data_IF_099128873676
#
_entry.id   IF_099128873676
#
_cell.length_a   1.000
_cell.length_b   1.000
_cell.length_c   1.000
_cell.angle_alpha   90.00
_cell.angle_beta   90.00
_cell.angle_gamma   90.00
#
_symmetry.space_group_name_H-M   'P 1'
#
loop_
_entity.id
_entity.type
_entity.pdbx_description
1 polymer ?
2 non-polymer ?
3 non-polymer ?
4 water ?
#
# COMPACT_ATOMS: atom_id res chain seq x y z
N UNK A 2 17.40 -15.68 -7.66
CA UNK A 2 17.12 -17.12 -7.61
C UNK A 2 16.23 -17.48 -6.43
N UNK A 3 15.74 -18.70 -6.40
CA UNK A 3 14.94 -19.19 -5.28
C UNK A 3 15.84 -19.98 -4.34
N UNK A 4 15.86 -19.59 -3.08
CA UNK A 4 16.70 -20.25 -2.10
C UNK A 4 15.96 -21.43 -1.48
N UNK A 5 16.72 -22.32 -0.85
CA UNK A 5 16.16 -23.55 -0.30
C UNK A 5 16.58 -23.78 1.15
N UNK A 6 17.36 -22.85 1.71
CA UNK A 6 17.85 -23.02 3.07
C UNK A 6 16.76 -22.97 4.13
N UNK A 7 15.69 -22.27 3.81
CA UNK A 7 14.55 -22.07 4.70
C UNK A 7 13.25 -22.28 3.92
N UNK A 8 12.46 -23.25 4.34
CA UNK A 8 11.18 -23.50 3.68
C UNK A 8 10.32 -22.24 3.70
N UNK A 9 9.64 -21.98 2.59
CA UNK A 9 8.71 -20.85 2.53
C UNK A 9 7.26 -21.31 2.63
N UNK A 10 6.64 -21.06 3.77
CA UNK A 10 5.26 -21.42 4.03
C UNK A 10 4.45 -20.13 4.19
N UNK A 11 3.55 -19.90 3.25
CA UNK A 11 2.75 -18.67 3.27
C UNK A 11 1.62 -18.82 4.29
N UNK A 12 1.53 -17.89 5.24
CA UNK A 12 0.43 -17.91 6.21
C UNK A 12 -0.91 -17.86 5.46
N UNK A 13 -1.90 -18.59 5.96
CA UNK A 13 -3.22 -18.55 5.34
C UNK A 13 -3.98 -17.30 5.76
N UNK A 14 -4.63 -16.66 4.80
CA UNK A 14 -5.51 -15.53 5.12
C UNK A 14 -6.72 -15.63 4.21
N UNK A 15 -7.79 -16.21 4.75
CA UNK A 15 -9.00 -16.45 3.98
C UNK A 15 -9.63 -15.11 3.59
N UNK A 16 -10.18 -15.03 2.38
CA UNK A 16 -10.96 -13.87 1.99
C UNK A 16 -12.30 -14.38 1.50
N UNK A 17 -13.22 -13.48 1.19
CA UNK A 17 -14.51 -13.91 0.64
C UNK A 17 -14.80 -13.19 -0.67
N UNK A 18 -15.30 -13.94 -1.65
CA UNK A 18 -15.72 -13.38 -2.91
C UNK A 18 -17.26 -13.36 -2.93
N UNK A 19 -17.84 -12.20 -3.22
CA UNK A 19 -19.29 -12.02 -3.05
C UNK A 19 -19.96 -11.62 -4.36
N UNK A 20 -21.15 -12.16 -4.60
CA UNK A 20 -22.00 -11.67 -5.68
C UNK A 20 -23.38 -11.31 -5.16
N UNK A 21 -24.12 -10.53 -5.94
CA UNK A 21 -25.44 -10.09 -5.53
C UNK A 21 -26.40 -11.27 -5.31
N UNK A 22 -26.37 -12.22 -6.24
CA UNK A 22 -27.32 -13.32 -6.22
C UNK A 22 -26.89 -14.47 -5.32
N UNK A 23 -25.57 -14.68 -5.21
CA UNK A 23 -25.02 -15.86 -4.58
C UNK A 23 -24.45 -15.62 -3.21
N UNK A 24 -24.33 -14.36 -2.82
CA UNK A 24 -23.80 -14.04 -1.51
C UNK A 24 -22.30 -14.25 -1.49
N UNK A 25 -21.76 -14.46 -0.29
CA UNK A 25 -20.31 -14.56 -0.14
C UNK A 25 -19.83 -15.99 0.02
N UNK A 26 -18.67 -16.27 -0.56
CA UNK A 26 -18.04 -17.57 -0.48
C UNK A 26 -16.55 -17.42 -0.16
N UNK A 27 -16.00 -18.33 0.63
CA UNK A 27 -14.59 -18.25 1.03
C UNK A 27 -13.61 -18.64 -0.08
N UNK A 28 -12.47 -17.94 -0.10
CA UNK A 28 -11.32 -18.34 -0.92
C UNK A 28 -10.16 -18.65 0.02
N UNK A 29 -9.46 -19.75 -0.26
CA UNK A 29 -8.28 -20.14 0.51
C UNK A 29 -7.04 -19.34 0.12
N UNK A 30 -7.11 -18.02 0.22
CA UNK A 30 -5.97 -17.17 -0.08
C UNK A 30 -4.93 -17.17 1.04
N UNK A 31 -3.75 -16.67 0.72
CA UNK A 31 -2.63 -16.67 1.66
C UNK A 31 -1.91 -15.35 1.55
N UNK A 32 -0.89 -15.14 2.38
CA UNK A 32 -0.07 -13.93 2.21
C UNK A 32 1.39 -14.29 2.07
N UNK A 33 2.14 -13.40 1.43
CA UNK A 33 3.56 -13.61 1.18
C UNK A 33 4.37 -12.34 1.46
N UNK A 34 5.47 -12.52 2.18
CA UNK A 34 6.36 -11.38 2.49
C UNK A 34 7.07 -10.83 1.25
N UNK A 35 7.15 -9.51 1.16
CA UNK A 35 7.84 -8.83 0.08
C UNK A 35 9.34 -9.12 0.04
N UNK A 36 9.88 -9.24 -1.16
CA UNK A 36 11.24 -9.70 -1.37
C UNK A 36 12.28 -8.82 -0.67
N UNK A 37 11.98 -7.53 -0.47
CA UNK A 37 12.96 -6.64 0.13
C UNK A 37 13.32 -7.01 1.56
N UNK A 38 12.42 -7.73 2.23
CA UNK A 38 12.63 -8.07 3.63
C UNK A 38 13.43 -9.36 3.79
N UNK A 39 13.60 -10.09 2.69
CA UNK A 39 14.16 -11.44 2.79
C UNK A 39 15.67 -11.51 2.88
N UNK A 40 16.15 -12.61 3.46
CA UNK A 40 17.55 -12.97 3.39
C UNK A 40 17.93 -13.19 1.93
N UNK A 41 19.08 -12.64 1.52
CA UNK A 41 19.55 -12.84 0.16
C UNK A 41 20.96 -13.40 0.23
N UNK A 42 21.17 -14.59 -0.32
CA UNK A 42 22.46 -15.27 -0.14
C UNK A 42 22.90 -16.01 -1.40
N UNK A 43 24.15 -16.43 -1.41
CA UNK A 43 24.72 -17.14 -2.57
C UNK A 43 23.91 -18.41 -2.87
N UNK A 44 23.65 -18.68 -4.14
CA UNK A 44 22.91 -19.89 -4.51
C UNK A 44 23.62 -21.15 -4.06
N UNK A 45 24.93 -21.08 -3.91
CA UNK A 45 25.69 -22.27 -3.58
C UNK A 45 26.04 -22.40 -2.09
N UNK A 46 25.36 -21.63 -1.24
CA UNK A 46 25.63 -21.72 0.19
C UNK A 46 24.87 -20.76 1.08
N UNK A 47 25.58 -20.17 2.02
CA UNK A 47 24.97 -19.37 3.07
C UNK A 47 25.52 -17.96 3.12
N UNK A 48 26.47 -17.65 2.24
CA UNK A 48 27.11 -16.34 2.20
C UNK A 48 26.13 -15.25 1.78
N UNK A 49 25.99 -14.20 2.60
CA UNK A 49 25.06 -13.13 2.28
C UNK A 49 25.45 -12.40 0.99
N UNK A 50 24.45 -12.06 0.17
CA UNK A 50 24.68 -11.16 -0.95
C UNK A 50 24.42 -9.71 -0.52
N UNK A 51 23.67 -9.57 0.57
CA UNK A 51 23.30 -8.26 1.09
C UNK A 51 23.31 -8.37 2.60
N UNK A 52 24.02 -7.45 3.25
CA UNK A 52 24.10 -7.43 4.70
C UNK A 52 23.94 -5.99 5.16
N UNK A 53 23.05 -5.77 6.12
CA UNK A 53 22.80 -4.44 6.63
C UNK A 53 22.26 -3.54 5.54
N UNK A 54 23.12 -2.68 4.99
CA UNK A 54 22.68 -1.78 3.94
C UNK A 54 23.60 -1.77 2.73
N UNK A 55 24.39 -2.82 2.56
CA UNK A 55 25.30 -2.89 1.41
C UNK A 55 25.34 -4.29 0.78
N UNK A 56 25.58 -4.32 -0.52
CA UNK A 56 25.73 -5.55 -1.28
C UNK A 56 27.15 -6.07 -1.22
N UNK A 57 27.31 -7.37 -1.41
CA UNK A 57 28.63 -7.97 -1.54
C UNK A 57 29.14 -7.71 -2.96
N UNK A 58 30.22 -6.96 -3.10
CA UNK A 58 30.68 -6.54 -4.42
C UNK A 58 31.29 -7.69 -5.22
N UNK A 59 31.64 -8.76 -4.51
CA UNK A 59 32.18 -9.97 -5.13
C UNK A 59 31.08 -10.79 -5.78
N UNK A 60 29.99 -11.00 -5.05
CA UNK A 60 28.85 -11.76 -5.57
C UNK A 60 28.03 -10.90 -6.50
N UNK A 61 28.07 -9.58 -6.27
CA UNK A 61 27.16 -8.66 -6.93
C UNK A 61 27.87 -7.45 -7.54
N UNK A 62 28.80 -7.71 -8.47
CA UNK A 62 29.52 -6.64 -9.17
C UNK A 62 28.65 -5.86 -10.15
N UNK A 63 27.52 -6.44 -10.53
CA UNK A 63 26.55 -5.77 -11.40
C UNK A 63 25.20 -6.45 -11.22
N UNK A 64 24.17 -5.85 -11.78
CA UNK A 64 22.81 -6.31 -11.54
C UNK A 64 22.52 -7.73 -12.00
N UNK A 65 23.04 -8.08 -13.17
CA UNK A 65 22.76 -9.39 -13.76
C UNK A 65 23.54 -10.48 -13.04
N UNK A 66 24.83 -10.24 -12.81
CA UNK A 66 25.65 -11.19 -12.09
C UNK A 66 25.08 -11.45 -10.69
N UNK A 67 24.63 -10.39 -10.03
CA UNK A 67 24.02 -10.52 -8.72
C UNK A 67 22.80 -11.43 -8.73
N UNK A 68 21.90 -11.20 -9.69
CA UNK A 68 20.66 -11.98 -9.76
C UNK A 68 20.96 -13.44 -10.06
N UNK A 69 22.06 -13.71 -10.76
CA UNK A 69 22.42 -15.08 -11.09
C UNK A 69 23.04 -15.79 -9.88
N UNK A 70 23.74 -15.01 -9.07
CA UNK A 70 24.51 -15.56 -7.96
C UNK A 70 23.70 -15.66 -6.67
N UNK A 71 22.56 -14.97 -6.63
CA UNK A 71 21.91 -14.70 -5.35
C UNK A 71 20.48 -15.17 -5.30
N UNK A 72 20.12 -15.76 -4.16
CA UNK A 72 18.81 -16.35 -3.96
C UNK A 72 18.08 -15.67 -2.80
N UNK A 73 16.79 -15.44 -2.98
CA UNK A 73 15.91 -15.04 -1.88
C UNK A 73 15.49 -16.29 -1.15
N UNK A 74 15.39 -16.24 0.19
CA UNK A 74 15.01 -17.46 0.91
C UNK A 74 13.74 -17.33 1.74
N UNK A 75 13.31 -18.44 2.34
CA UNK A 75 12.07 -18.49 3.09
C UNK A 75 12.14 -17.63 4.33
N UNK A 76 10.98 -17.30 4.90
CA UNK A 76 10.90 -16.40 6.03
C UNK A 76 10.19 -17.03 7.23
N UNK A 77 10.70 -16.75 8.42
CA UNK A 77 10.00 -17.07 9.66
C UNK A 77 9.07 -15.89 9.92
N UNK A 78 7.82 -16.02 9.47
CA UNK A 78 6.90 -14.88 9.48
C UNK A 78 6.73 -14.23 10.85
N UNK A 79 6.45 -15.04 11.86
CA UNK A 79 6.22 -14.52 13.20
C UNK A 79 7.53 -14.18 13.88
N UNK A 80 8.49 -15.11 13.82
CA UNK A 80 9.72 -14.97 14.58
C UNK A 80 10.57 -13.78 14.17
N UNK A 81 10.68 -13.58 12.86
CA UNK A 81 11.56 -12.56 12.33
C UNK A 81 10.79 -11.27 12.05
N UNK A 82 9.56 -11.39 11.56
CA UNK A 82 8.88 -10.20 11.01
C UNK A 82 7.64 -9.79 11.78
N UNK A 83 7.29 -10.55 12.82
CA UNK A 83 6.10 -10.25 13.61
C UNK A 83 4.81 -10.30 12.82
N UNK A 84 4.76 -11.17 11.82
CA UNK A 84 3.54 -11.35 11.04
C UNK A 84 2.86 -12.65 11.48
N UNK A 85 1.60 -12.57 11.87
CA UNK A 85 0.82 -13.77 12.15
C UNK A 85 -0.59 -13.67 11.55
N UNK A 86 -1.22 -14.81 11.36
CA UNK A 86 -2.61 -14.83 10.92
C UNK A 86 -3.36 -15.87 11.72
N UNK A 87 -4.62 -15.58 12.06
CA UNK A 87 -5.50 -16.58 12.65
C UNK A 87 -6.12 -17.45 11.57
N UNK A 88 -5.94 -17.04 10.31
CA UNK A 88 -6.62 -17.67 9.20
C UNK A 88 -7.59 -16.71 8.54
N UNK A 89 -8.11 -15.74 9.29
CA UNK A 89 -8.92 -14.67 8.70
C UNK A 89 -8.51 -13.28 9.14
N UNK A 90 -7.66 -13.21 10.17
CA UNK A 90 -7.17 -11.94 10.68
C UNK A 90 -5.65 -11.87 10.64
N UNK A 91 -5.13 -10.86 9.95
CA UNK A 91 -3.68 -10.69 9.82
C UNK A 91 -3.18 -9.61 10.79
N UNK A 92 -2.22 -9.98 11.64
CA UNK A 92 -1.60 -9.03 12.53
C UNK A 92 -0.18 -8.70 12.05
N UNK A 93 0.07 -7.41 11.81
CA UNK A 93 1.41 -6.99 11.42
C UNK A 93 1.96 -6.13 12.55
N UNK A 94 2.98 -6.67 13.24
CA UNK A 94 3.60 -5.95 14.33
C UNK A 94 4.69 -5.03 13.80
N UNK A 95 4.95 -3.95 14.54
CA UNK A 95 5.86 -2.90 14.11
C UNK A 95 7.32 -3.33 14.17
N UNK A 96 7.88 -3.43 15.36
CA UNK A 96 9.28 -3.79 15.53
C UNK A 96 9.45 -5.19 16.09
N UNK A 97 10.28 -5.97 15.41
CA UNK A 97 10.58 -7.33 15.83
C UNK A 97 12.09 -7.44 15.77
N UNK A 98 12.74 -7.40 16.94
CA UNK A 98 14.19 -7.37 16.98
C UNK A 98 14.69 -6.19 16.17
N UNK A 99 15.58 -6.44 15.21
CA UNK A 99 16.13 -5.38 14.38
C UNK A 99 15.32 -5.14 13.13
N UNK A 100 14.24 -5.90 12.96
CA UNK A 100 13.37 -5.73 11.81
C UNK A 100 12.33 -4.65 12.09
N UNK A 101 12.16 -3.75 11.13
CA UNK A 101 11.10 -2.74 11.26
C UNK A 101 10.08 -2.88 10.14
N UNK A 102 8.83 -3.12 10.55
CA UNK A 102 7.72 -3.15 9.62
C UNK A 102 7.70 -4.36 8.71
N UNK A 103 6.73 -4.38 7.80
CA UNK A 103 6.61 -5.46 6.83
C UNK A 103 5.67 -5.07 5.70
N UNK A 104 5.70 -5.85 4.64
CA UNK A 104 4.73 -5.74 3.57
C UNK A 104 4.51 -7.14 3.03
N UNK A 105 3.25 -7.53 2.90
CA UNK A 105 2.89 -8.81 2.31
C UNK A 105 1.84 -8.63 1.23
N UNK A 106 1.72 -9.62 0.36
CA UNK A 106 0.70 -9.61 -0.69
C UNK A 106 -0.25 -10.78 -0.59
N UNK A 107 -1.52 -10.56 -0.93
CA UNK A 107 -2.51 -11.63 -0.93
C UNK A 107 -2.26 -12.56 -2.13
N UNK A 108 -2.25 -13.87 -1.85
CA UNK A 108 -1.92 -14.87 -2.88
C UNK A 108 -3.13 -15.74 -3.18
N UNK A 109 -3.37 -16.03 -4.45
CA UNK A 109 -4.38 -17.00 -4.84
C UNK A 109 -3.91 -18.42 -4.59
N UNK A 110 -2.62 -18.66 -4.79
CA UNK A 110 -1.98 -19.91 -4.46
C UNK A 110 -0.49 -19.65 -4.25
N UNK A 111 0.29 -20.69 -4.06
CA UNK A 111 1.65 -20.51 -3.58
C UNK A 111 2.60 -19.87 -4.57
N UNK A 112 2.20 -19.76 -5.82
CA UNK A 112 3.03 -19.04 -6.79
C UNK A 112 2.34 -17.94 -7.59
N UNK A 113 1.15 -17.52 -7.16
CA UNK A 113 0.46 -16.42 -7.82
C UNK A 113 -0.20 -15.47 -6.82
N UNK A 114 0.04 -14.18 -6.99
CA UNK A 114 -0.72 -13.19 -6.26
C UNK A 114 -2.18 -13.30 -6.71
N UNK A 115 -3.10 -13.02 -5.79
CA UNK A 115 -4.50 -12.88 -6.18
C UNK A 115 -4.64 -11.63 -7.03
N UNK A 116 -5.22 -11.78 -8.22
CA UNK A 116 -5.36 -10.63 -9.11
C UNK A 116 -6.78 -10.09 -9.00
N UNK A 117 -6.95 -8.95 -8.34
CA UNK A 117 -8.27 -8.38 -8.09
C UNK A 117 -8.68 -7.44 -9.21
N UNK A 118 -9.90 -7.61 -9.70
CA UNK A 118 -10.41 -6.71 -10.74
C UNK A 118 -11.65 -6.00 -10.22
N UNK A 119 -11.49 -4.74 -9.80
CA UNK A 119 -12.48 -4.12 -8.92
C UNK A 119 -13.28 -3.02 -9.59
N UNK A 120 -13.17 -2.90 -10.92
CA UNK A 120 -14.08 -1.99 -11.61
C UNK A 120 -15.54 -2.39 -11.40
N UNK A 121 -16.38 -1.47 -10.95
CA UNK A 121 -17.79 -1.77 -10.70
C UNK A 121 -17.91 -2.85 -9.64
N UNK A 122 -16.95 -2.88 -8.72
CA UNK A 122 -16.97 -3.84 -7.62
C UNK A 122 -16.67 -3.07 -6.35
N UNK A 123 -16.73 -3.75 -5.21
CA UNK A 123 -16.29 -3.15 -3.96
C UNK A 123 -15.31 -4.05 -3.20
N UNK A 124 -14.51 -3.43 -2.35
CA UNK A 124 -13.59 -4.13 -1.47
C UNK A 124 -13.88 -3.72 -0.03
N UNK A 125 -13.90 -4.70 0.85
CA UNK A 125 -14.32 -4.47 2.24
C UNK A 125 -13.36 -5.19 3.17
N UNK A 126 -13.05 -4.56 4.30
CA UNK A 126 -12.23 -5.22 5.31
C UNK A 126 -12.50 -4.62 6.66
N UNK A 127 -12.10 -5.33 7.71
CA UNK A 127 -12.10 -4.77 9.07
C UNK A 127 -10.68 -4.39 9.45
N UNK A 128 -10.57 -3.36 10.28
CA UNK A 128 -9.27 -2.96 10.79
C UNK A 128 -9.33 -2.67 12.27
N UNK A 129 -8.27 -3.02 12.97
CA UNK A 129 -8.13 -2.60 14.36
C UNK A 129 -6.86 -1.75 14.45
N UNK A 130 -7.03 -0.46 14.71
CA UNK A 130 -5.91 0.48 14.81
C UNK A 130 -5.72 0.96 16.24
N UNK A 131 -6.33 0.26 17.20
CA UNK A 131 -6.27 0.69 18.59
C UNK A 131 -4.82 0.80 19.10
N UNK A 132 -3.94 -0.03 18.55
CA UNK A 132 -2.53 0.02 18.91
C UNK A 132 -1.62 0.53 17.78
N UNK A 133 -2.12 1.49 17.02
CA UNK A 133 -1.42 2.00 15.86
C UNK A 133 -1.43 3.54 15.91
N UNK A 134 -0.46 4.11 16.61
CA UNK A 134 -0.47 5.53 16.93
C UNK A 134 0.15 6.46 15.91
N UNK A 135 0.20 7.74 16.25
CA UNK A 135 0.90 8.75 15.45
C UNK A 135 2.22 8.22 14.89
N UNK A 136 2.52 8.60 13.66
CA UNK A 136 3.79 8.30 13.04
C UNK A 136 3.82 6.98 12.29
N UNK A 137 2.78 6.16 12.47
CA UNK A 137 2.77 4.84 11.84
C UNK A 137 1.74 4.83 10.72
N UNK A 138 1.88 3.85 9.83
CA UNK A 138 0.93 3.69 8.73
C UNK A 138 0.64 2.20 8.57
N UNK A 139 -0.62 1.84 8.79
CA UNK A 139 -1.13 0.51 8.55
C UNK A 139 -1.81 0.67 7.21
N UNK A 140 -1.21 0.14 6.13
CA UNK A 140 -1.70 0.39 4.79
C UNK A 140 -2.24 -0.88 4.14
N UNK A 141 -3.28 -0.73 3.39
CA UNK A 141 -3.95 -1.80 2.64
C UNK A 141 -4.19 -1.18 1.31
N UNK A 142 -3.58 -1.73 0.26
CA UNK A 142 -3.67 -1.08 -1.04
C UNK A 142 -3.46 -2.01 -2.22
N UNK A 143 -3.69 -1.45 -3.41
CA UNK A 143 -3.58 -2.20 -4.66
C UNK A 143 -2.42 -1.64 -5.48
N UNK A 144 -1.62 -2.53 -6.06
CA UNK A 144 -0.54 -2.13 -6.96
C UNK A 144 -0.69 -2.95 -8.24
N UNK A 145 -0.38 -2.34 -9.37
CA UNK A 145 -0.47 -3.05 -10.65
C UNK A 145 0.72 -3.96 -10.87
N UNK A 146 0.96 -4.86 -9.94
CA UNK A 146 2.00 -5.87 -10.13
C UNK A 146 1.52 -7.01 -11.01
N UNK A 147 2.47 -7.79 -11.52
CA UNK A 147 2.12 -9.02 -12.24
C UNK A 147 1.80 -10.14 -11.25
N UNK A 148 0.82 -10.97 -11.58
CA UNK A 148 0.45 -12.05 -10.68
C UNK A 148 1.62 -12.98 -10.34
N UNK A 149 2.57 -13.13 -11.25
CA UNK A 149 3.70 -14.00 -11.00
C UNK A 149 4.94 -13.24 -10.53
N UNK A 150 4.75 -11.99 -10.14
CA UNK A 150 5.85 -11.22 -9.59
C UNK A 150 6.95 -10.87 -10.58
N UNK A 151 6.68 -11.05 -11.87
CA UNK A 151 7.66 -10.75 -12.90
C UNK A 151 8.40 -11.96 -13.44
N UNK A 152 8.02 -13.15 -12.97
CA UNK A 152 8.77 -14.32 -13.37
C UNK A 152 8.78 -14.53 -14.88
N UNK A 153 7.63 -14.36 -15.52
CA UNK A 153 7.55 -14.58 -16.96
C UNK A 153 8.25 -13.50 -17.76
N UNK A 154 8.24 -12.27 -17.24
CA UNK A 154 8.78 -11.12 -17.96
C UNK A 154 10.30 -11.04 -17.95
N UNK A 155 10.92 -11.57 -16.90
CA UNK A 155 12.32 -11.30 -16.62
C UNK A 155 13.08 -12.60 -16.37
N UNK A 156 13.90 -12.97 -17.33
CA UNK A 156 14.68 -14.21 -17.26
C UNK A 156 15.51 -14.28 -15.98
N UNK A 157 15.93 -13.12 -15.49
CA UNK A 157 16.75 -13.06 -14.29
C UNK A 157 16.04 -13.38 -12.99
N UNK A 158 14.71 -13.42 -13.04
CA UNK A 158 13.89 -13.66 -11.85
C UNK A 158 13.35 -15.08 -11.87
N UNK A 159 13.93 -15.95 -11.05
CA UNK A 159 13.46 -17.32 -10.92
C UNK A 159 12.73 -17.56 -9.61
N UNK A 160 12.52 -16.49 -8.84
CA UNK A 160 11.87 -16.57 -7.55
C UNK A 160 10.37 -16.30 -7.64
N UNK A 161 9.99 -15.15 -8.20
CA UNK A 161 8.59 -14.90 -8.50
C UNK A 161 7.74 -14.62 -7.28
N UNK A 162 6.43 -14.72 -7.45
CA UNK A 162 5.48 -14.38 -6.40
C UNK A 162 5.65 -15.20 -5.11
N UNK A 163 6.16 -16.42 -5.21
CA UNK A 163 6.36 -17.24 -4.02
C UNK A 163 7.28 -16.54 -3.02
N UNK A 164 8.17 -15.69 -3.53
CA UNK A 164 9.07 -14.94 -2.66
C UNK A 164 8.81 -13.43 -2.68
N UNK A 165 7.62 -13.02 -3.13
CA UNK A 165 7.24 -11.62 -3.07
C UNK A 165 8.03 -10.67 -3.95
N UNK A 166 8.41 -11.12 -5.15
CA UNK A 166 9.10 -10.23 -6.10
C UNK A 166 8.14 -9.40 -6.91
N UNK A 167 8.71 -8.41 -7.62
CA UNK A 167 7.95 -7.63 -8.58
C UNK A 167 7.19 -6.43 -8.05
N UNK A 168 7.55 -5.97 -6.86
CA UNK A 168 6.87 -4.80 -6.32
C UNK A 168 7.02 -3.59 -7.23
N UNK A 169 5.98 -2.75 -7.20
CA UNK A 169 6.01 -1.41 -7.79
C UNK A 169 4.91 -0.60 -7.11
N UNK A 170 5.05 0.73 -7.13
CA UNK A 170 3.97 1.59 -6.70
C UNK A 170 4.11 2.99 -7.30
N UNK A 171 3.28 3.92 -6.86
CA UNK A 171 3.19 5.20 -7.56
C UNK A 171 4.33 6.11 -7.12
N UNK A 172 5.12 5.63 -6.16
CA UNK A 172 6.28 6.42 -5.73
C UNK A 172 7.54 6.06 -6.50
N UNK A 173 7.43 5.10 -7.42
CA UNK A 173 8.58 4.70 -8.21
C UNK A 173 9.79 4.45 -7.32
N UNK A 174 9.61 3.67 -6.27
CA UNK A 174 10.64 3.50 -5.24
C UNK A 174 11.94 2.96 -5.82
N UNK A 175 13.05 3.55 -5.39
CA UNK A 175 14.37 3.11 -5.82
C UNK A 175 15.11 2.29 -4.76
N UNK A 176 14.42 1.99 -3.66
CA UNK A 176 15.01 1.19 -2.58
C UNK A 176 14.67 -0.30 -2.69
N UNK A 177 14.07 -0.65 -3.81
CA UNK A 177 13.75 -2.04 -4.11
C UNK A 177 14.97 -2.76 -4.65
N UNK A 178 15.27 -3.91 -4.03
CA UNK A 178 16.53 -4.60 -4.25
C UNK A 178 16.60 -5.36 -5.56
N UNK A 179 15.49 -5.96 -5.96
CA UNK A 179 15.40 -6.64 -7.24
C UNK A 179 14.30 -6.04 -8.10
N UNK A 180 14.69 -5.61 -9.31
CA UNK A 180 13.73 -5.05 -10.25
C UNK A 180 14.04 -5.60 -11.63
N UNK A 181 13.01 -6.08 -12.33
CA UNK A 181 13.18 -6.61 -13.67
C UNK A 181 14.21 -7.74 -13.72
N UNK A 182 14.28 -8.50 -12.64
CA UNK A 182 15.16 -9.66 -12.60
C UNK A 182 16.63 -9.33 -12.47
N UNK A 183 16.93 -8.08 -12.10
CA UNK A 183 18.31 -7.68 -11.86
C UNK A 183 18.39 -7.02 -10.50
N UNK A 184 19.49 -7.23 -9.78
CA UNK A 184 19.66 -6.51 -8.52
C UNK A 184 19.92 -5.03 -8.79
N UNK A 185 19.27 -4.18 -8.00
CA UNK A 185 19.33 -2.74 -8.22
C UNK A 185 20.60 -2.17 -7.58
N UNK A 186 21.76 -2.67 -8.00
CA UNK A 186 23.01 -2.33 -7.31
C UNK A 186 23.75 -1.12 -7.85
N UNK A 187 23.26 -0.56 -8.95
CA UNK A 187 23.91 0.57 -9.58
C UNK A 187 23.90 1.80 -8.69
N UNK A 188 25.07 2.37 -8.45
CA UNK A 188 25.16 3.57 -7.64
C UNK A 188 24.47 3.38 -6.30
N UNK A 189 24.61 2.20 -5.72
CA UNK A 189 23.90 1.91 -4.49
C UNK A 189 24.30 2.90 -3.40
N UNK A 190 23.30 3.50 -2.75
CA UNK A 190 23.53 4.51 -1.72
C UNK A 190 22.78 4.13 -0.45
N UNK A 191 23.49 4.09 0.68
CA UNK A 191 22.84 3.80 1.96
C UNK A 191 21.88 4.92 2.33
N UNK A 192 20.74 4.56 2.91
CA UNK A 192 19.75 5.55 3.37
C UNK A 192 19.31 5.27 4.80
N UNK A 193 19.73 4.13 5.33
CA UNK A 193 19.42 3.73 6.69
C UNK A 193 20.27 2.53 7.02
N UNK A 194 20.11 2.01 8.24
CA UNK A 194 20.93 0.89 8.70
C UNK A 194 20.69 -0.37 7.88
N UNK A 195 19.46 -0.52 7.38
CA UNK A 195 19.11 -1.72 6.63
C UNK A 195 18.58 -1.41 5.22
N UNK A 196 18.67 -0.16 4.81
CA UNK A 196 18.13 0.26 3.52
C UNK A 196 19.09 1.04 2.64
N UNK A 197 18.81 1.05 1.34
CA UNK A 197 19.57 1.88 0.43
C UNK A 197 18.76 2.07 -0.84
N UNK A 198 19.32 2.81 -1.80
CA UNK A 198 18.71 2.96 -3.11
C UNK A 198 19.71 2.73 -4.24
N UNK A 199 19.19 2.23 -5.35
CA UNK A 199 19.97 2.04 -6.55
C UNK A 199 19.54 2.99 -7.65
N UNK A 200 20.10 2.79 -8.83
CA UNK A 200 19.88 3.73 -9.93
C UNK A 200 18.51 3.56 -10.58
N UNK A 201 17.85 2.43 -10.32
CA UNK A 201 16.54 2.17 -10.89
C UNK A 201 15.41 2.29 -9.85
N UNK A 202 14.23 2.70 -10.31
CA UNK A 202 13.03 2.59 -9.50
C UNK A 202 12.02 1.67 -10.18
N UNK A 203 10.91 1.40 -9.51
CA UNK A 203 9.90 0.53 -10.09
C UNK A 203 8.51 1.16 -9.93
N UNK A 204 7.92 1.55 -11.05
CA UNK A 204 6.69 2.33 -11.09
C UNK A 204 5.47 1.56 -11.55
N UNK A 205 4.33 1.92 -10.97
CA UNK A 205 3.02 1.44 -11.41
C UNK A 205 1.88 2.15 -10.71
N UNK A 206 0.72 2.12 -11.34
CA UNK A 206 -0.48 2.74 -10.77
C UNK A 206 -0.80 2.03 -9.47
N UNK A 207 -1.40 2.79 -8.55
CA UNK A 207 -1.60 2.36 -7.18
C UNK A 207 -2.93 2.89 -6.70
N UNK A 208 -3.76 2.02 -6.12
CA UNK A 208 -4.94 2.51 -5.43
C UNK A 208 -4.77 2.29 -3.94
N UNK A 209 -4.55 3.36 -3.19
CA UNK A 209 -4.45 3.25 -1.74
C UNK A 209 -5.82 3.20 -1.08
N UNK A 210 -6.33 1.99 -0.90
CA UNK A 210 -7.64 1.86 -0.28
C UNK A 210 -7.60 2.39 1.15
N UNK A 211 -6.46 2.19 1.82
CA UNK A 211 -6.36 2.53 3.23
C UNK A 211 -4.93 2.86 3.65
N UNK A 212 -4.72 4.05 4.14
CA UNK A 212 -3.47 4.45 4.72
C UNK A 212 -3.90 5.16 5.97
N UNK A 213 -3.60 4.63 7.15
CA UNK A 213 -4.12 5.22 8.37
C UNK A 213 -3.44 4.76 9.65
N UNK A 214 -3.69 5.55 10.70
CA UNK A 214 -3.37 5.17 12.06
C UNK A 214 -4.54 5.68 12.90
N UNK A 215 -4.49 5.51 14.21
CA UNK A 215 -5.67 5.88 14.99
C UNK A 215 -5.94 7.39 15.07
N UNK A 216 -5.10 8.19 14.42
CA UNK A 216 -5.32 9.63 14.40
C UNK A 216 -5.91 10.12 13.08
N UNK A 217 -5.62 9.43 11.98
CA UNK A 217 -5.97 9.96 10.67
C UNK A 217 -5.93 8.84 9.64
N UNK A 218 -6.73 8.99 8.59
CA UNK A 218 -6.79 8.00 7.51
C UNK A 218 -7.00 8.71 6.18
N UNK A 219 -6.50 8.09 5.12
CA UNK A 219 -6.68 8.63 3.78
C UNK A 219 -6.92 7.48 2.82
N UNK A 220 -7.78 7.72 1.82
CA UNK A 220 -7.83 6.85 0.65
C UNK A 220 -7.53 7.65 -0.62
N UNK A 221 -6.74 7.04 -1.50
CA UNK A 221 -6.04 7.79 -2.55
C UNK A 221 -5.70 6.98 -3.80
N UNK A 222 -6.37 7.23 -4.92
CA UNK A 222 -5.94 6.72 -6.23
C UNK A 222 -4.69 7.44 -6.74
N UNK A 223 -3.76 6.67 -7.33
CA UNK A 223 -2.56 7.19 -7.98
C UNK A 223 -2.39 6.61 -9.38
N UNK A 224 -2.82 7.32 -10.41
CA UNK A 224 -2.60 6.85 -11.77
C UNK A 224 -1.16 7.08 -12.23
N UNK A 225 -0.68 6.23 -13.13
CA UNK A 225 0.59 6.45 -13.83
C UNK A 225 0.35 6.36 -15.33
N UNK A 226 1.20 7.03 -16.11
CA UNK A 226 1.00 7.02 -17.55
C UNK A 226 1.36 5.68 -18.16
N UNK A 227 2.07 4.87 -17.40
CA UNK A 227 2.49 3.54 -17.84
C UNK A 227 1.38 2.50 -17.77
N UNK A 228 1.72 1.23 -18.01
CA UNK A 228 0.76 0.13 -17.90
C UNK A 228 1.47 -1.07 -17.31
N UNK A 229 1.31 -1.27 -16.00
CA UNK A 229 1.96 -2.36 -15.33
C UNK A 229 3.28 -1.94 -14.70
N UNK A 230 3.99 -2.92 -14.15
CA UNK A 230 5.24 -2.65 -13.43
C UNK A 230 6.34 -2.22 -14.40
N UNK A 231 6.90 -1.03 -14.15
CA UNK A 231 7.81 -0.44 -15.11
C UNK A 231 9.05 0.09 -14.41
N UNK A 232 10.21 -0.39 -14.84
CA UNK A 232 11.46 0.07 -14.26
C UNK A 232 11.74 1.45 -14.83
N UNK A 233 12.13 2.37 -13.94
CA UNK A 233 12.39 3.75 -14.33
C UNK A 233 13.82 4.16 -14.02
N UNK A 234 14.31 5.14 -14.76
CA UNK A 234 15.63 5.71 -14.59
C UNK A 234 15.48 7.22 -14.72
N UNK A 235 16.37 7.96 -14.08
CA UNK A 235 16.42 9.40 -14.26
C UNK A 235 15.13 10.10 -13.88
N UNK A 236 14.77 11.13 -14.65
CA UNK A 236 13.60 11.92 -14.32
C UNK A 236 12.27 11.17 -14.46
N UNK A 237 12.29 10.01 -15.12
CA UNK A 237 11.10 9.18 -15.19
C UNK A 237 10.68 8.74 -13.79
N UNK A 238 11.66 8.55 -12.90
CA UNK A 238 11.36 8.11 -11.53
C UNK A 238 10.83 9.24 -10.68
N UNK A 239 11.11 10.48 -11.10
CA UNK A 239 10.74 11.62 -10.30
C UNK A 239 9.24 11.64 -9.98
N UNK A 240 8.94 11.76 -8.70
CA UNK A 240 7.56 11.89 -8.25
C UNK A 240 6.83 13.00 -8.99
N UNK A 241 5.63 12.69 -9.47
CA UNK A 241 4.70 13.65 -10.06
C UNK A 241 5.07 14.12 -11.47
N UNK A 242 6.31 14.57 -11.65
CA UNK A 242 6.76 15.04 -12.95
C UNK A 242 7.13 13.88 -13.87
N UNK A 243 7.44 12.73 -13.28
CA UNK A 243 7.80 11.58 -14.08
C UNK A 243 6.59 10.75 -14.50
N UNK A 244 6.73 9.43 -14.43
CA UNK A 244 5.70 8.52 -14.91
C UNK A 244 4.44 8.50 -14.06
N UNK A 245 4.59 8.79 -12.77
CA UNK A 245 3.53 8.52 -11.79
C UNK A 245 3.07 9.75 -11.01
N UNK A 246 1.78 9.75 -10.68
CA UNK A 246 1.21 10.71 -9.75
C UNK A 246 1.48 10.26 -8.32
N UNK A 247 2.53 10.78 -7.71
CA UNK A 247 2.95 10.36 -6.37
C UNK A 247 2.10 10.97 -5.26
N UNK A 248 1.50 12.13 -5.52
CA UNK A 248 0.64 12.76 -4.53
C UNK A 248 -0.70 12.05 -4.47
N UNK A 249 -1.24 11.69 -5.63
CA UNK A 249 -2.53 11.05 -5.73
C UNK A 249 -3.66 12.04 -5.48
N UNK A 250 -4.89 11.59 -5.68
CA UNK A 250 -6.04 12.38 -5.27
C UNK A 250 -6.61 11.83 -3.97
N UNK A 251 -6.22 12.44 -2.86
CA UNK A 251 -6.48 11.88 -1.55
C UNK A 251 -7.76 12.39 -0.94
N UNK A 252 -8.46 11.51 -0.23
CA UNK A 252 -9.55 11.91 0.65
C UNK A 252 -9.26 11.50 2.08
N UNK A 253 -8.87 12.49 2.87
CA UNK A 253 -8.63 12.37 4.30
C UNK A 253 -9.67 13.31 4.94
N UNK A 254 -10.54 12.75 5.77
CA UNK A 254 -11.69 13.49 6.26
C UNK A 254 -11.27 14.79 6.95
N UNK A 255 -10.21 14.70 7.75
CA UNK A 255 -9.64 15.82 8.50
C UNK A 255 -9.08 16.86 7.54
N UNK A 256 -8.25 16.42 6.60
CA UNK A 256 -7.73 17.31 5.56
C UNK A 256 -8.87 17.97 4.77
N UNK A 257 -9.96 17.24 4.62
CA UNK A 257 -11.08 17.76 3.82
C UNK A 257 -12.03 18.63 4.63
N UNK A 258 -11.66 18.92 5.88
CA UNK A 258 -12.32 19.96 6.65
C UNK A 258 -13.32 19.47 7.68
N UNK A 259 -13.27 18.18 7.99
CA UNK A 259 -14.10 17.63 9.06
C UNK A 259 -13.19 16.99 10.10
N UNK A 260 -12.98 17.70 11.19
CA UNK A 260 -11.94 17.34 12.15
C UNK A 260 -12.45 16.44 13.27
N UNK A 261 -13.74 16.09 13.24
CA UNK A 261 -14.31 15.30 14.33
C UNK A 261 -14.98 14.03 13.82
N UNK A 262 -14.68 13.64 12.58
CA UNK A 262 -15.32 12.47 11.98
C UNK A 262 -14.62 11.16 12.34
N UNK A 263 -13.30 11.14 12.25
CA UNK A 263 -12.54 9.91 12.44
C UNK A 263 -11.38 10.07 13.41
N UNK A 264 -11.35 9.21 14.42
CA UNK A 264 -10.33 9.26 15.46
C UNK A 264 -10.85 8.67 16.75
N UNK A 265 -10.03 8.70 17.80
CA UNK A 265 -10.42 8.11 19.07
C UNK A 265 -11.70 8.77 19.60
N UNK A 266 -12.76 7.99 19.71
CA UNK A 266 -14.02 8.47 20.26
C UNK A 266 -14.87 9.28 19.30
N UNK A 267 -14.45 9.35 18.04
CA UNK A 267 -15.19 10.11 17.04
C UNK A 267 -16.25 9.24 16.39
N UNK A 268 -16.89 9.74 15.33
CA UNK A 268 -17.96 9.01 14.67
C UNK A 268 -17.46 7.65 14.17
N UNK A 269 -16.32 7.66 13.49
CA UNK A 269 -15.58 6.42 13.28
C UNK A 269 -14.54 6.36 14.40
N UNK A 270 -14.77 5.47 15.36
CA UNK A 270 -14.00 5.43 16.60
C UNK A 270 -12.77 4.54 16.47
N UNK A 271 -11.60 5.15 16.26
CA UNK A 271 -10.41 4.37 15.92
C UNK A 271 -9.83 3.60 17.11
N UNK A 272 -10.44 3.75 18.28
CA UNK A 272 -9.97 3.00 19.44
C UNK A 272 -10.53 1.58 19.42
N UNK A 273 -11.43 1.32 18.48
CA UNK A 273 -12.06 -0.01 18.36
C UNK A 273 -12.04 -0.45 16.88
N UNK A 274 -12.20 -1.75 16.63
CA UNK A 274 -12.25 -2.26 15.26
C UNK A 274 -13.44 -1.67 14.51
N UNK A 275 -13.30 -1.54 13.19
CA UNK A 275 -14.45 -1.19 12.37
C UNK A 275 -14.27 -1.72 10.96
N UNK A 276 -15.35 -1.61 10.18
CA UNK A 276 -15.40 -2.13 8.83
C UNK A 276 -15.26 -0.96 7.85
N UNK A 277 -14.50 -1.19 6.81
CA UNK A 277 -14.23 -0.16 5.79
C UNK A 277 -14.66 -0.71 4.43
N UNK A 278 -15.66 -0.08 3.83
CA UNK A 278 -16.13 -0.45 2.50
C UNK A 278 -15.66 0.57 1.48
N UNK A 279 -15.14 0.07 0.36
CA UNK A 279 -14.70 0.98 -0.70
C UNK A 279 -15.27 0.50 -2.02
N UNK A 280 -16.03 1.37 -2.68
CA UNK A 280 -16.76 1.00 -3.89
C UNK A 280 -16.21 1.78 -5.07
N UNK A 281 -16.02 1.07 -6.17
CA UNK A 281 -15.42 1.64 -7.36
C UNK A 281 -16.45 1.66 -8.48
N UNK A 282 -17.16 2.79 -8.60
CA UNK A 282 -18.27 2.93 -9.53
C UNK A 282 -17.81 3.41 -10.91
N UNK A 283 -18.44 2.87 -11.95
CA UNK A 283 -18.19 3.34 -13.32
C UNK A 283 -19.36 4.17 -13.84
N UNK A 284 -19.13 4.89 -14.93
CA UNK A 284 -20.15 5.81 -15.46
C UNK A 284 -21.45 5.14 -15.86
N UNK A 285 -21.35 3.88 -16.28
CA UNK A 285 -22.51 3.15 -16.75
C UNK A 285 -22.80 1.90 -15.93
N UNK A 286 -22.24 1.84 -14.72
CA UNK A 286 -22.44 0.68 -13.85
C UNK A 286 -22.07 -0.64 -14.53
N UNK A 287 -21.09 -0.61 -15.42
CA UNK A 287 -20.57 -1.80 -16.06
C UNK A 287 -19.09 -1.92 -15.77
N UNK A 288 -18.54 -3.12 -15.97
CA UNK A 288 -17.12 -3.37 -15.76
C UNK A 288 -16.26 -2.94 -16.93
N UNK A 289 -16.86 -2.31 -17.94
CA UNK A 289 -16.10 -1.73 -19.03
C UNK A 289 -16.20 -0.21 -19.03
N UNK A 290 -17.06 0.30 -18.15
CA UNK A 290 -17.25 1.73 -18.01
C UNK A 290 -16.04 2.45 -17.47
N UNK A 291 -16.10 3.77 -17.45
CA UNK A 291 -15.02 4.58 -16.88
C UNK A 291 -15.23 4.78 -15.39
N UNK A 292 -14.21 4.45 -14.60
CA UNK A 292 -14.26 4.75 -13.18
C UNK A 292 -14.64 6.22 -12.99
N UNK A 293 -15.73 6.46 -12.27
CA UNK A 293 -16.28 7.80 -12.12
C UNK A 293 -16.40 8.22 -10.65
N UNK A 294 -16.44 7.25 -9.75
CA UNK A 294 -16.57 7.60 -8.34
C UNK A 294 -15.93 6.52 -7.47
N UNK A 295 -15.26 6.95 -6.41
CA UNK A 295 -14.85 6.02 -5.36
C UNK A 295 -15.60 6.39 -4.09
N UNK A 296 -16.49 5.51 -3.64
CA UNK A 296 -17.29 5.77 -2.45
C UNK A 296 -16.69 5.04 -1.28
N UNK A 297 -16.96 5.55 -0.08
CA UNK A 297 -16.48 4.93 1.15
C UNK A 297 -17.60 4.86 2.16
N UNK A 298 -17.87 3.66 2.70
CA UNK A 298 -18.82 3.54 3.79
C UNK A 298 -18.13 2.84 4.94
N UNK A 299 -18.45 3.24 6.16
CA UNK A 299 -17.92 2.58 7.35
C UNK A 299 -19.04 1.86 8.09
N UNK A 300 -18.69 0.79 8.79
CA UNK A 300 -19.62 0.14 9.71
C UNK A 300 -18.93 -0.08 11.04
N UNK A 301 -19.57 0.40 12.11
CA UNK A 301 -19.02 0.15 13.45
C UNK A 301 -20.15 -0.02 14.45
N UNK A 302 -20.05 -1.10 15.22
CA UNK A 302 -21.09 -1.49 16.16
C UNK A 302 -22.43 -1.65 15.48
N UNK A 303 -22.40 -2.13 14.24
CA UNK A 303 -23.63 -2.36 13.49
C UNK A 303 -24.19 -1.09 12.88
N UNK A 304 -23.57 0.06 13.17
CA UNK A 304 -24.04 1.31 12.60
C UNK A 304 -23.41 1.60 11.25
N UNK A 305 -24.25 1.85 10.23
CA UNK A 305 -23.75 2.25 8.92
C UNK A 305 -23.42 3.74 8.89
N UNK A 306 -22.17 4.05 8.55
CA UNK A 306 -21.66 5.41 8.63
C UNK A 306 -21.18 5.83 7.24
N UNK A 307 -21.88 6.80 6.65
CA UNK A 307 -21.48 7.34 5.37
C UNK A 307 -20.22 8.18 5.54
N UNK A 308 -19.43 8.29 4.48
CA UNK A 308 -18.22 9.10 4.54
C UNK A 308 -18.51 10.56 4.88
N UNK A 309 -17.54 11.23 5.49
CA UNK A 309 -17.70 12.60 5.91
C UNK A 309 -17.75 13.51 4.69
N UNK A 310 -18.36 14.67 4.87
CA UNK A 310 -18.51 15.66 3.81
C UNK A 310 -17.31 16.60 3.78
N UNK A 311 -16.85 16.95 2.58
CA UNK A 311 -15.77 17.91 2.40
C UNK A 311 -16.27 19.28 2.83
N UNK A 312 -15.43 20.04 3.51
CA UNK A 312 -15.82 21.37 3.97
C UNK A 312 -14.65 22.30 3.73
N UNK A 313 -14.44 22.62 2.46
CA UNK A 313 -13.37 23.52 2.02
C UNK A 313 -13.91 24.53 1.01
N UNK A 314 -13.68 25.82 1.26
CA UNK A 314 -14.06 26.86 0.30
C UNK A 314 -13.56 26.52 -1.10
N UNK A 315 -14.45 26.57 -2.07
CA UNK A 315 -14.07 26.33 -3.45
C UNK A 315 -14.11 24.85 -3.76
N UNK A 316 -14.52 24.05 -2.78
CA UNK A 316 -14.69 22.62 -3.01
C UNK A 316 -16.13 22.19 -2.73
N UNK A 317 -16.77 21.54 -3.69
CA UNK A 317 -18.13 21.07 -3.48
C UNK A 317 -18.15 20.15 -2.26
N UNK A 318 -19.15 20.32 -1.41
CA UNK A 318 -19.31 19.49 -0.22
C UNK A 318 -19.79 18.07 -0.56
N UNK A 319 -18.91 17.29 -1.20
CA UNK A 319 -19.19 15.90 -1.52
C UNK A 319 -18.46 14.96 -0.55
N UNK A 320 -18.75 13.66 -0.64
CA UNK A 320 -18.11 12.70 0.26
C UNK A 320 -17.52 11.50 -0.47
N UNK A 321 -17.28 11.66 -1.77
CA UNK A 321 -16.62 10.61 -2.54
C UNK A 321 -15.58 11.24 -3.45
N UNK A 322 -14.65 10.43 -3.94
CA UNK A 322 -13.66 10.91 -4.90
C UNK A 322 -14.18 10.86 -6.33
N UNK A 323 -14.17 12.00 -7.01
CA UNK A 323 -14.50 12.08 -8.42
C UNK A 323 -13.45 12.95 -9.12
N UNK A 324 -13.40 12.89 -10.43
CA UNK A 324 -12.51 13.78 -11.18
C UNK A 324 -12.72 15.25 -10.82
N UNK A 325 -13.99 15.67 -10.72
CA UNK A 325 -14.27 17.05 -10.34
C UNK A 325 -13.79 17.37 -8.93
N UNK A 326 -14.12 16.52 -7.97
CA UNK A 326 -13.62 16.69 -6.62
C UNK A 326 -12.10 16.90 -6.61
N UNK A 327 -11.42 16.11 -7.44
CA UNK A 327 -9.96 16.13 -7.43
C UNK A 327 -9.43 17.46 -7.96
N UNK A 328 -10.07 17.96 -9.02
CA UNK A 328 -9.66 19.24 -9.59
C UNK A 328 -9.89 20.36 -8.58
N UNK A 329 -11.04 20.31 -7.91
CA UNK A 329 -11.38 21.33 -6.94
C UNK A 329 -10.43 21.32 -5.75
N UNK A 330 -10.10 20.12 -5.29
CA UNK A 330 -9.28 19.95 -4.10
C UNK A 330 -7.85 20.43 -4.39
N UNK A 331 -7.33 20.08 -5.56
CA UNK A 331 -5.98 20.42 -5.94
C UNK A 331 -5.87 21.95 -6.06
N UNK A 332 -6.84 22.54 -6.75
CA UNK A 332 -6.83 24.00 -6.91
C UNK A 332 -6.85 24.64 -5.53
N UNK A 333 -7.72 24.15 -4.66
CA UNK A 333 -7.91 24.75 -3.34
C UNK A 333 -6.77 24.58 -2.37
N UNK A 334 -6.04 23.46 -2.50
CA UNK A 334 -4.96 23.16 -1.58
C UNK A 334 -3.63 23.66 -2.12
N UNK A 335 -3.64 24.18 -3.35
CA UNK A 335 -2.43 24.65 -4.00
C UNK A 335 -1.54 23.55 -4.56
N UNK A 336 -2.09 22.37 -4.81
CA UNK A 336 -1.31 21.29 -5.40
C UNK A 336 -1.61 21.14 -6.86
N UNK A 337 -0.58 20.88 -7.66
CA UNK A 337 -0.77 20.66 -9.08
C UNK A 337 -1.52 19.36 -9.27
N UNK A 338 -2.42 19.35 -10.25
CA UNK A 338 -3.25 18.19 -10.48
C UNK A 338 -2.51 17.18 -11.32
N UNK A 339 -1.47 16.58 -10.74
CA UNK A 339 -0.71 15.55 -11.47
C UNK A 339 -1.63 14.36 -11.72
N UNK A 340 -2.53 14.13 -10.78
CA UNK A 340 -3.58 13.15 -10.94
C UNK A 340 -4.26 13.25 -12.31
N UNK A 341 -4.80 14.42 -12.64
CA UNK A 341 -5.38 14.61 -13.96
C UNK A 341 -4.36 14.44 -15.09
N UNK A 342 -3.16 14.94 -14.89
CA UNK A 342 -2.15 14.87 -15.94
C UNK A 342 -1.81 13.44 -16.32
N UNK A 343 -1.84 12.56 -15.33
CA UNK A 343 -1.57 11.14 -15.55
C UNK A 343 -2.81 10.38 -16.02
N UNK A 344 -3.96 11.04 -16.05
CA UNK A 344 -5.14 10.48 -16.68
C UNK A 344 -6.33 10.31 -15.75
N UNK A 345 -6.19 10.75 -14.50
CA UNK A 345 -7.31 10.83 -13.57
C UNK A 345 -7.92 9.48 -13.25
N UNK A 346 -9.21 9.50 -12.93
CA UNK A 346 -9.92 8.27 -12.62
C UNK A 346 -9.97 7.29 -13.78
N UNK A 347 -10.07 7.80 -15.00
CA UNK A 347 -10.13 6.90 -16.14
C UNK A 347 -8.87 6.03 -16.19
N UNK A 348 -7.70 6.66 -16.00
CA UNK A 348 -6.46 5.90 -16.04
C UNK A 348 -6.38 4.96 -14.83
N UNK A 349 -6.79 5.44 -13.67
CA UNK A 349 -6.81 4.59 -12.47
C UNK A 349 -7.68 3.37 -12.73
N UNK A 350 -8.83 3.60 -13.35
CA UNK A 350 -9.80 2.54 -13.59
C UNK A 350 -9.30 1.53 -14.60
N UNK A 351 -8.53 2.00 -15.57
CA UNK A 351 -7.92 1.11 -16.55
C UNK A 351 -7.02 0.14 -15.82
N UNK A 352 -6.26 0.66 -14.85
CA UNK A 352 -5.40 -0.19 -14.04
C UNK A 352 -6.24 -1.17 -13.24
N UNK A 353 -7.26 -0.65 -12.55
CA UNK A 353 -8.17 -1.50 -11.80
C UNK A 353 -8.75 -2.60 -12.67
N UNK A 354 -9.16 -2.23 -13.87
CA UNK A 354 -9.73 -3.20 -14.80
C UNK A 354 -8.75 -4.27 -15.23
N UNK A 355 -7.48 -3.91 -15.33
CA UNK A 355 -6.48 -4.85 -15.77
C UNK A 355 -6.07 -5.85 -14.68
N UNK A 356 -6.45 -5.53 -13.45
CA UNK A 356 -6.18 -6.43 -12.35
C UNK A 356 -5.03 -5.91 -11.50
N UNK A 357 -5.23 -5.91 -10.20
CA UNK A 357 -4.19 -5.40 -9.31
C UNK A 357 -4.01 -6.23 -7.99
N UNK A 358 -2.79 -6.21 -7.49
CA UNK A 358 -2.37 -7.06 -6.37
C UNK A 358 -2.62 -6.31 -5.05
N UNK A 359 -3.17 -7.02 -4.07
CA UNK A 359 -3.43 -6.47 -2.75
C UNK A 359 -2.20 -6.56 -1.87
N UNK A 360 -1.77 -5.40 -1.36
CA UNK A 360 -0.65 -5.34 -0.44
C UNK A 360 -1.16 -4.86 0.92
N UNK A 361 -0.57 -5.40 1.99
CA UNK A 361 -0.89 -5.01 3.36
C UNK A 361 0.42 -4.75 4.04
N UNK A 362 0.56 -3.59 4.68
CA UNK A 362 1.87 -3.24 5.18
C UNK A 362 1.79 -2.37 6.44
N UNK A 363 2.84 -2.38 7.25
CA UNK A 363 2.95 -1.45 8.38
C UNK A 363 4.33 -0.84 8.24
N UNK A 364 4.39 0.49 8.26
CA UNK A 364 5.66 1.16 8.08
C UNK A 364 5.76 2.49 8.82
N UNK A 365 6.98 2.92 9.07
CA UNK A 365 7.24 4.31 9.42
C UNK A 365 7.99 5.03 8.30
N UNK A 366 8.12 6.36 8.43
CA UNK A 366 8.35 7.23 7.28
C UNK A 366 9.63 8.05 7.48
N UNK A 367 10.69 7.63 6.82
CA UNK A 367 11.99 8.28 6.96
C UNK A 367 12.08 9.58 6.19
N UNK A 368 11.12 9.81 5.29
CA UNK A 368 11.15 11.00 4.45
C UNK A 368 10.43 12.17 5.10
N UNK A 369 9.23 11.91 5.60
CA UNK A 369 8.40 12.98 6.12
C UNK A 369 7.70 12.66 7.43
N UNK A 370 8.15 11.62 8.12
CA UNK A 370 7.66 11.31 9.47
C UNK A 370 6.16 11.09 9.57
N UNK A 371 5.56 10.73 8.44
CA UNK A 371 4.12 10.50 8.35
C UNK A 371 3.31 11.76 8.61
N UNK A 372 3.96 12.92 8.56
CA UNK A 372 3.27 14.17 8.87
C UNK A 372 2.21 14.50 7.83
N UNK A 373 2.43 14.01 6.61
CA UNK A 373 1.48 14.20 5.52
C UNK A 373 0.18 13.47 5.84
N UNK A 374 0.25 12.47 6.71
CA UNK A 374 -0.93 11.68 7.05
C UNK A 374 -1.67 12.25 8.27
N UNK A 375 -0.93 12.58 9.32
CA UNK A 375 -1.57 12.89 10.59
C UNK A 375 -1.17 14.22 11.20
N UNK A 376 -0.56 15.10 10.42
CA UNK A 376 -0.11 16.38 10.96
C UNK A 376 -0.21 17.53 9.96
N UNK A 377 0.57 18.60 10.17
CA UNK A 377 0.59 19.67 9.18
C UNK A 377 1.66 19.41 8.14
N UNK A 378 1.34 19.64 6.88
CA UNK A 378 2.30 19.38 5.81
C UNK A 378 1.93 20.21 4.59
N UNK A 379 2.92 20.78 3.91
CA UNK A 379 4.33 20.75 4.32
C UNK A 379 4.58 21.54 5.61
N UNK A 380 5.75 21.33 6.24
CA UNK A 380 6.06 21.91 7.54
C UNK A 380 6.42 23.39 7.46
N UNK A 381 6.46 23.92 6.24
CA UNK A 381 6.81 25.33 6.04
C UNK A 381 5.64 26.12 5.47
N UNK A 382 4.46 25.51 5.46
CA UNK A 382 3.26 26.18 4.97
C UNK A 382 2.38 26.56 6.16
N UNK A 383 1.58 27.60 5.98
CA UNK A 383 0.71 28.02 7.05
C UNK A 383 -0.36 26.97 7.33
N UNK A 384 -0.32 26.44 8.54
CA UNK A 384 -1.23 25.40 9.00
C UNK A 384 -2.68 25.75 8.79
N UNK A 385 -3.00 27.05 8.74
CA UNK A 385 -4.38 27.48 8.64
C UNK A 385 -4.87 27.42 7.21
N UNK A 386 -3.95 27.29 6.27
CA UNK A 386 -4.30 27.23 4.86
C UNK A 386 -5.02 25.93 4.53
N UNK A 387 -6.06 26.01 3.70
CA UNK A 387 -6.77 24.82 3.22
C UNK A 387 -5.79 23.71 2.82
N UNK A 388 -5.92 22.55 3.44
CA UNK A 388 -5.18 21.37 3.01
C UNK A 388 -3.88 21.14 3.76
N UNK A 389 -3.44 22.12 4.52
CA UNK A 389 -2.19 21.92 5.24
C UNK A 389 -2.32 20.95 6.40
N UNK A 390 -3.39 21.10 7.18
CA UNK A 390 -3.63 20.28 8.36
C UNK A 390 -4.31 18.96 8.00
N UNK A 391 -3.66 17.83 8.32
CA UNK A 391 -4.20 16.51 7.98
C UNK A 391 -4.55 15.66 9.21
N UNK A 392 -4.02 16.04 10.36
CA UNK A 392 -4.30 15.36 11.61
C UNK A 392 -3.96 16.20 12.82
N UNK A 393 -4.06 15.61 14.00
CA UNK A 393 -3.77 16.30 15.25
C UNK A 393 -2.45 15.87 15.89
N UNK A 394 -1.71 14.99 15.21
CA UNK A 394 -0.40 14.58 15.71
C UNK A 394 0.57 15.76 15.71
N UNK A 395 1.44 15.82 16.70
CA UNK A 395 2.42 16.91 16.79
C UNK A 395 3.38 16.89 15.61
N UNK A 396 3.85 18.06 15.19
CA UNK A 396 4.74 18.13 14.02
C UNK A 396 6.10 17.52 14.33
N UNK A 397 6.31 17.21 15.60
CA UNK A 397 7.54 16.58 16.07
C UNK A 397 7.39 15.05 16.09
N UNK A 398 6.21 14.58 15.73
CA UNK A 398 5.93 13.15 15.81
C UNK A 398 6.49 12.40 14.61
N UNK A 399 6.52 11.08 14.74
CA UNK A 399 6.79 10.21 13.60
C UNK A 399 8.24 10.06 13.21
N UNK A 400 9.16 10.56 14.03
CA UNK A 400 10.57 10.28 13.78
C UNK A 400 10.85 8.80 13.98
N UNK A 401 11.22 8.10 12.92
CA UNK A 401 11.45 6.65 13.00
C UNK A 401 12.25 6.22 14.23
N UNK A 402 13.42 6.81 14.42
CA UNK A 402 14.20 6.44 15.61
C UNK A 402 13.38 6.63 16.88
N UNK A 403 12.51 7.63 16.89
CA UNK A 403 11.63 7.84 18.04
C UNK A 403 10.59 6.72 18.18
N UNK A 404 9.75 6.54 17.18
CA UNK A 404 8.65 5.57 17.30
C UNK A 404 9.15 4.15 17.49
N UNK A 405 10.23 3.81 16.80
CA UNK A 405 10.79 2.46 16.91
C UNK A 405 11.24 2.19 18.34
N UNK A 406 11.74 3.23 19.00
CA UNK A 406 12.13 3.11 20.42
C UNK A 406 10.92 3.15 21.34
N UNK A 407 10.00 4.04 21.03
CA UNK A 407 8.90 4.37 21.95
C UNK A 407 7.72 3.41 21.86
N UNK A 408 7.33 3.06 20.64
CA UNK A 408 6.16 2.21 20.47
C UNK A 408 6.43 1.03 19.54
N UNK A 409 7.45 0.26 19.86
CA UNK A 409 7.87 -0.86 19.00
C UNK A 409 6.78 -1.93 18.88
N UNK A 410 5.92 -2.08 19.89
CA UNK A 410 4.92 -3.14 19.85
C UNK A 410 3.59 -2.71 19.25
N UNK A 411 3.60 -1.55 18.61
CA UNK A 411 2.46 -1.09 17.82
C UNK A 411 2.15 -2.17 16.78
N UNK A 412 0.91 -2.26 16.36
CA UNK A 412 0.52 -3.27 15.39
C UNK A 412 -0.78 -2.84 14.71
N UNK A 413 -1.03 -3.42 13.54
CA UNK A 413 -2.34 -3.26 12.90
C UNK A 413 -2.89 -4.65 12.66
N UNK A 414 -4.22 -4.78 12.72
CA UNK A 414 -4.86 -6.07 12.42
C UNK A 414 -5.86 -5.85 11.30
N UNK A 415 -5.68 -6.60 10.22
CA UNK A 415 -6.56 -6.50 9.06
C UNK A 415 -7.31 -7.82 8.99
N UNK A 416 -8.64 -7.76 8.90
CA UNK A 416 -9.44 -8.98 8.91
C UNK A 416 -10.68 -8.90 8.03
N UNK A 417 -11.44 -9.99 8.01
CA UNK A 417 -12.69 -10.06 7.26
C UNK A 417 -12.58 -9.45 5.87
N UNK A 418 -11.57 -9.88 5.12
CA UNK A 418 -11.38 -9.36 3.76
C UNK A 418 -12.44 -9.92 2.80
N UNK A 419 -13.13 -9.02 2.08
CA UNK A 419 -14.18 -9.43 1.15
C UNK A 419 -14.18 -8.54 -0.09
N UNK A 420 -14.58 -9.09 -1.23
CA UNK A 420 -14.70 -8.26 -2.41
C UNK A 420 -15.73 -8.86 -3.35
N UNK A 421 -16.25 -8.01 -4.23
CA UNK A 421 -17.21 -8.48 -5.21
C UNK A 421 -18.22 -7.42 -5.58
N UNK A 422 -19.44 -7.86 -5.92
CA UNK A 422 -20.43 -6.92 -6.44
C UNK A 422 -20.72 -5.78 -5.47
N UNK A 423 -20.94 -4.59 -6.04
CA UNK A 423 -21.31 -3.44 -5.24
C UNK A 423 -22.57 -3.75 -4.41
N UNK A 424 -22.46 -3.49 -3.12
CA UNK A 424 -23.54 -3.74 -2.18
C UNK A 424 -23.65 -5.18 -1.72
N UNK A 425 -22.74 -6.04 -2.14
CA UNK A 425 -22.84 -7.47 -1.81
C UNK A 425 -21.92 -7.97 -0.69
N UNK A 426 -20.92 -7.17 -0.31
CA UNK A 426 -20.00 -7.61 0.75
C UNK A 426 -20.50 -7.23 2.12
N UNK A 427 -21.54 -6.40 2.17
CA UNK A 427 -22.21 -6.10 3.43
C UNK A 427 -23.72 -5.98 3.20
N UNK A 428 -24.49 -6.01 4.28
CA UNK A 428 -25.92 -5.93 4.17
C UNK A 428 -26.48 -5.02 5.24
N UNK A 429 -27.75 -4.66 5.08
CA UNK A 429 -28.40 -3.79 6.04
C UNK A 429 -29.83 -4.26 6.25
N UNK A 430 -30.43 -3.84 7.36
CA UNK A 430 -31.85 -4.05 7.52
C UNK A 430 -32.41 -3.18 8.63
N UNK A 431 -33.72 -2.98 8.60
CA UNK A 431 -34.45 -2.34 9.68
C UNK A 431 -35.30 -3.39 10.41
#
# INVERSE_FOLDING_TARGET
>A
XQAGTNTAENHPQLQSQQCTTSGGCKPLSTKVVLDSNWRWVHSTSGYTNCYTGNEWDTSLCPDGKTCAANCALDGADYSGTYGITSTGTALTLKFVTGSNVGSRVYLMADDTHYQLLKLLNQEFTFDVDMSNLPCGLNGALYLSAMDADGGMSKYPGNKAGAKYGTGYCDSQCPKDIKFINGEANVGNWTETGSNTGTGSYGTCCSEMDIWEANNDAAAFTPHPCTTTGQTRCSGDDCARNTGLCDGDGCDFNSFRMGDKTFLGKGMTVDTSKPFTVVTQFLTNDNTSTGTLSEIRRIYIQNGKVIQNSVANIPGVDPVNSITDNFCAQQKTAFGDTNWFAQKGGLKQMGEALGNGMVLALSIWDDHAANMLWLDSDYPTDKDPSAPGVARGTCATTSGVPSDVESQVPNSQVVFSNIKFGDIGSTFSGTS
#
